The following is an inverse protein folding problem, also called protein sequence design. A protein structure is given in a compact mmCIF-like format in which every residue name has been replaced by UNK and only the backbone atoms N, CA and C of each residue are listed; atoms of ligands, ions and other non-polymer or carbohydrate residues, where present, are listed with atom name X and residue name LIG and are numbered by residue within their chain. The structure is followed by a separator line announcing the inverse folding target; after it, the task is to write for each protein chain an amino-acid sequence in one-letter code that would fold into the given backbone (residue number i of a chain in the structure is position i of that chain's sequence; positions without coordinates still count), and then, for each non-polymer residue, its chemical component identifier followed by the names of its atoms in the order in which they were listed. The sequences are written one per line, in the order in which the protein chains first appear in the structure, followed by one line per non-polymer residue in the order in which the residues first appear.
data_IF_478361995453
#
_entry.id   IF_478361995453
#
_cell.length_a   1.000
_cell.length_b   1.000
_cell.length_c   1.000
_cell.angle_alpha   90.00
_cell.angle_beta   90.00
_cell.angle_gamma   90.00
#
_symmetry.space_group_name_H-M   'P 1'
#
loop_
_entity.id
_entity.type
_entity.pdbx_description
1 polymer ?
#
# COMPACT_ATOMS: atom_id res chain seq x y z
N UNK A 1 -15.30 -6.00 -22.63
CA UNK A 1 -15.85 -6.20 -21.16
C UNK A 1 -14.24 -5.82 -20.83
N UNK A 2 -13.82 -4.63 -20.24
CA UNK A 2 -12.67 -4.22 -19.52
C UNK A 2 -12.56 -4.25 -18.11
N UNK A 3 -11.99 -5.34 -17.85
CA UNK A 3 -11.61 -4.97 -16.64
C UNK A 3 -10.65 -4.55 -16.02
N UNK A 4 -11.62 -3.56 -14.68
CA UNK A 4 -11.31 -2.52 -14.23
C UNK A 4 -11.24 -2.45 -12.33
N UNK A 5 -10.34 -1.20 -12.26
CA UNK A 5 -9.89 -1.71 -10.56
C UNK A 5 -11.18 -0.88 -9.79
N UNK A 6 -12.06 -1.55 -8.59
CA UNK A 6 -13.03 -0.96 -8.07
C UNK A 6 -13.02 0.36 -7.30
N UNK A 7 -11.32 0.22 -6.66
CA UNK A 7 -11.27 1.67 -6.32
C UNK A 7 -10.43 2.64 -7.18
N UNK A 8 -10.02 2.74 -8.17
CA UNK A 8 -9.34 3.78 -9.00
C UNK A 8 -9.95 3.66 -10.12
N UNK A 9 -10.66 3.22 -10.72
CA UNK A 9 -11.30 3.14 -11.87
C UNK A 9 -10.59 3.38 -13.17
N UNK A 10 -9.54 2.19 -12.78
CA UNK A 10 -8.04 2.35 -13.84
C UNK A 10 -8.47 0.94 -14.63
N UNK A 11 -8.04 0.51 -16.15
CA UNK A 11 -7.99 -0.50 -17.02
C UNK A 11 -7.02 -1.16 -15.85
N UNK A 12 -7.50 -2.44 -15.60
CA UNK A 12 -6.03 -3.18 -15.53
C UNK A 12 -5.97 -4.25 -16.25
N UNK A 13 -4.15 -4.23 -16.69
CA UNK A 13 -3.45 -5.02 -17.64
C UNK A 13 -3.31 -6.22 -16.58
N UNK A 14 -3.05 -7.39 -17.15
CA UNK A 14 -2.21 -8.42 -16.41
C UNK A 14 -0.93 -8.46 -16.90
N UNK A 15 -0.49 -7.66 -17.57
CA UNK A 15 1.08 -7.05 -17.95
C UNK A 15 1.85 -6.24 -17.26
N UNK A 16 0.60 -5.15 -16.59
CA UNK A 16 0.84 -3.78 -15.91
C UNK A 16 1.02 -4.48 -14.08
N UNK A 17 0.61 -5.50 -13.93
CA UNK A 17 0.35 -5.97 -12.64
C UNK A 17 1.81 -6.86 -12.51
N UNK A 18 1.95 -6.87 -11.06
CA UNK A 18 3.19 -7.24 -9.98
C UNK A 18 2.91 -7.59 -8.62
N UNK A 19 3.75 -8.77 -8.34
CA UNK A 19 3.97 -9.04 -7.29
C UNK A 19 4.08 -8.57 -6.20
N UNK A 20 3.34 -8.12 -4.65
CA UNK A 20 3.85 -7.10 -4.26
C UNK A 20 4.40 -8.03 -2.71
N UNK A 21 5.53 -8.05 -1.81
CA UNK A 21 6.12 -8.82 -1.01
C UNK A 21 6.85 -7.94 -0.03
N UNK A 22 6.16 -8.00 1.28
CA UNK A 22 6.10 -7.39 2.51
C UNK A 22 7.20 -8.39 3.41
N UNK A 23 8.55 -8.13 4.22
CA UNK A 23 8.79 -8.44 5.39
C UNK A 23 8.29 -8.75 6.39
N UNK A 24 7.97 -10.16 6.67
CA UNK A 24 7.46 -9.74 8.16
C UNK A 24 8.60 -9.79 9.19
N UNK A 25 8.17 -9.39 10.40
CA UNK A 25 9.19 -9.06 11.40
C UNK A 25 8.75 -10.64 12.12
N UNK A 26 9.92 -11.38 12.04
CA UNK A 26 10.42 -12.71 12.95
C UNK A 26 10.69 -12.20 14.22
N UNK A 27 10.91 -10.99 15.36
CA UNK A 27 11.05 -10.93 16.16
C UNK A 27 10.38 -11.17 17.60
N UNK A 28 8.77 -11.66 17.08
CA UNK A 28 8.31 -11.74 17.94
C UNK A 28 7.28 -13.45 17.93
N UNK A 29 8.03 -14.09 18.84
CA UNK A 29 7.92 -15.40 18.59
C UNK A 29 6.42 -15.92 19.37
N UNK A 30 5.32 -14.90 18.79
CA UNK A 30 4.54 -15.21 19.51
C UNK A 30 2.97 -15.89 18.68
N UNK A 31 2.59 -17.43 19.34
CA UNK A 31 1.79 -18.04 18.95
C UNK A 31 0.49 -17.47 18.42
N UNK A 32 0.36 -18.18 17.19
CA UNK A 32 -1.18 -18.78 16.80
C UNK A 32 -2.24 -17.57 16.54
N UNK A 33 -1.69 -16.38 16.08
CA UNK A 33 -3.14 -16.19 15.31
C UNK A 33 -2.77 -15.41 13.94
N UNK A 34 -3.61 -15.73 12.50
CA UNK A 34 -3.21 -15.64 11.37
C UNK A 34 -3.39 -13.54 11.44
N UNK A 35 -3.65 -13.21 12.37
CA UNK A 35 -4.29 -11.91 12.48
C UNK A 35 -3.29 -10.60 12.94
N UNK A 36 -1.98 -11.12 13.41
CA UNK A 36 -1.20 -10.66 13.99
C UNK A 36 0.35 -10.50 13.32
N UNK A 37 0.59 -10.51 12.11
CA UNK A 37 1.65 -10.62 11.55
C UNK A 37 1.67 -8.72 11.31
N UNK A 38 2.81 -8.41 11.94
CA UNK A 38 3.88 -7.11 12.02
C UNK A 38 4.42 -7.10 10.50
N UNK A 39 3.86 -6.21 10.06
CA UNK A 39 5.56 -6.14 8.54
C UNK A 39 6.31 -4.64 8.86
N UNK A 40 7.43 -5.34 8.57
CA UNK A 40 8.74 -4.15 8.99
C UNK A 40 9.82 -3.51 7.31
N UNK A 41 9.89 -2.28 7.38
CA UNK A 41 10.71 -2.16 6.48
C UNK A 41 12.40 -2.98 6.72
N UNK A 42 12.80 -3.33 5.25
CA UNK A 42 13.45 -4.24 5.20
C UNK A 42 15.34 -3.00 5.86
N UNK A 43 15.13 -2.17 5.39
CA UNK A 43 16.34 -0.99 5.60
C UNK A 43 16.53 -0.78 7.09
N UNK A 44 15.29 0.39 7.01
CA UNK A 44 15.33 0.89 8.78
C UNK A 44 14.82 -0.02 9.88
N UNK A 45 14.31 -1.39 9.90
CA UNK A 45 13.29 -1.82 10.63
C UNK A 45 11.79 -1.60 11.14
N UNK A 46 11.69 -0.48 10.46
CA UNK A 46 10.10 0.49 11.08
C UNK A 46 8.94 -0.64 10.76
N UNK A 47 8.33 -0.51 11.48
CA UNK A 47 7.18 -1.11 11.57
C UNK A 47 6.46 -0.24 10.36
N UNK A 48 5.55 -1.00 9.46
CA UNK A 48 5.27 -0.29 8.25
C UNK A 48 3.78 -0.70 9.13
N UNK A 49 3.04 0.82 8.72
CA UNK A 49 2.03 1.00 9.41
C UNK A 49 1.15 2.00 7.91
N UNK A 50 -0.65 1.70 7.71
CA UNK A 50 -1.19 2.39 6.92
C UNK A 50 -0.78 4.04 6.92
N UNK A 51 -0.37 4.91 8.07
CA UNK A 51 -0.18 6.09 7.95
C UNK A 51 1.20 6.14 7.15
N UNK A 52 2.60 5.25 7.03
CA UNK A 52 3.35 5.45 6.73
C UNK A 52 3.74 5.21 5.03
N UNK A 53 3.96 6.51 4.61
CA UNK A 53 4.99 6.68 2.89
C UNK A 53 5.63 5.36 2.34
N UNK A 54 4.71 4.41 1.60
CA UNK A 54 5.74 3.08 1.43
C UNK A 54 5.48 3.05 0.19
N UNK A 55 6.73 2.29 -0.51
CA UNK A 55 7.16 2.62 -2.10
C UNK A 55 7.53 1.01 -2.34
N UNK A 56 6.63 0.49 -3.19
CA UNK A 56 6.78 -0.84 -3.71
C UNK A 56 7.87 -0.83 -5.57
N UNK A 57 8.71 -1.69 -5.51
CA UNK A 57 9.32 -2.12 -6.40
C UNK A 57 9.27 -2.77 -7.36
N UNK A 58 8.65 -2.00 -8.90
CA UNK A 58 8.20 -2.79 -9.92
C UNK A 58 9.01 -4.10 -10.17
N UNK A 59 10.20 -4.13 -9.98
CA UNK A 59 11.14 -5.04 -10.79
C UNK A 59 11.29 -6.24 -9.86
N UNK A 60 10.90 -6.26 -8.23
CA UNK A 60 10.85 -7.11 -7.19
C UNK A 60 9.83 -7.33 -6.81
N UNK A 61 8.78 -6.56 -6.67
CA UNK A 61 8.07 -6.28 -5.59
C UNK A 61 7.92 -6.24 -3.97
N UNK A 62 9.63 -6.14 -3.79
CA UNK A 62 9.69 -5.75 -2.59
C UNK A 62 9.42 -4.07 -1.78
N UNK A 63 8.66 -4.05 -0.94
CA UNK A 63 8.24 -2.71 0.23
C UNK A 63 9.37 -2.26 0.55
N UNK A 64 9.22 -1.08 0.94
CA UNK A 64 10.25 -0.41 1.86
C UNK A 64 9.18 0.80 2.39
N UNK A 65 9.89 1.37 3.09
CA UNK A 65 8.74 2.96 3.62
C UNK A 65 9.62 4.02 2.20
N UNK A 66 9.24 5.00 2.16
CA UNK A 66 9.37 6.02 1.42
C UNK A 66 10.95 6.79 1.80
N UNK A 67 10.71 7.07 2.73
CA UNK A 67 12.26 7.61 3.39
C UNK A 67 13.65 6.81 3.12
N UNK A 68 13.74 5.50 3.45
CA UNK A 68 14.75 4.48 2.54
C UNK A 68 15.04 4.16 1.05
N UNK A 69 13.63 4.38 0.32
CA UNK A 69 13.85 3.97 -1.13
C UNK A 69 14.33 5.41 -1.44
N UNK A 70 14.08 6.60 -1.10
CA UNK A 70 14.49 7.94 -1.90
C UNK A 70 16.01 8.02 -1.60
N UNK A 71 16.18 7.51 -0.37
CA UNK A 71 17.85 7.64 0.31
C UNK A 71 19.01 6.61 -0.44
N UNK A 72 18.46 5.38 -0.68
CA UNK A 72 18.94 4.07 -0.87
C UNK A 72 18.71 3.29 -2.52
N UNK A 73 17.33 3.23 -2.66
CA UNK A 73 17.17 2.63 -4.16
C UNK A 73 17.11 3.75 -5.18
N UNK A 74 16.70 4.97 -5.25
CA UNK A 74 17.08 6.24 -6.09
C UNK A 74 18.79 6.54 -6.21
N UNK A 75 19.36 6.11 -5.40
CA UNK A 75 21.07 6.40 -5.36
C UNK A 75 21.43 4.76 -5.93
N UNK A 76 21.31 4.09 -5.28
CA UNK A 76 22.06 2.68 -5.75
C UNK A 76 21.47 2.07 -6.75
N UNK A 77 20.39 2.12 -6.98
CA UNK A 77 19.54 1.91 -8.13
C UNK A 77 19.38 0.27 -7.84
N UNK A 78 19.35 -0.20 -6.43
CA UNK A 78 19.48 -1.59 -6.60
C UNK A 78 18.59 -2.22 -5.35
N UNK A 79 17.88 -3.32 -5.21
CA UNK A 79 17.25 -3.58 -4.37
C UNK A 79 17.64 -4.22 -3.27
N UNK A 80 17.79 -3.63 -1.87
CA UNK A 80 18.32 -4.12 -0.82
C UNK A 80 18.51 -5.67 -0.31
N UNK A 81 17.31 -5.93 -0.68
CA UNK A 81 16.45 -7.51 -0.02
C UNK A 81 16.77 -8.54 -1.35
N UNK A 82 17.10 -8.27 -2.33
CA UNK A 82 17.41 -9.85 -3.72
C UNK A 82 18.49 -9.18 -4.63
N UNK A 83 19.16 -7.77 -4.49
CA UNK A 83 20.20 -7.22 -5.41
C UNK A 83 19.78 -6.85 -6.84
N UNK A 84 18.55 -6.88 -7.38
CA UNK A 84 17.76 -6.81 -8.80
C UNK A 84 18.15 -5.45 -9.00
N UNK A 85 18.46 -5.25 -9.99
CA UNK A 85 18.61 -2.99 -10.26
C UNK A 85 17.08 -2.79 -10.63
N UNK A 86 16.80 -1.70 -10.02
CA UNK A 86 15.56 -1.13 -9.90
C UNK A 86 16.29 0.44 -10.22
N UNK A 87 15.58 1.02 -11.13
CA UNK A 87 15.66 2.22 -12.35
C UNK A 87 14.43 3.05 -10.82
N UNK A 88 14.71 4.64 -11.17
CA UNK A 88 13.72 5.61 -10.66
C UNK A 88 12.06 4.95 -10.77
N UNK A 89 12.00 5.11 -12.42
CA UNK A 89 10.61 4.99 -12.79
C UNK A 89 10.16 3.81 -12.45
N UNK A 90 11.03 2.37 -11.19
CA UNK A 90 10.37 1.44 -10.89
C UNK A 90 10.24 1.90 -9.44
N UNK A 91 9.97 2.59 -8.95
CA UNK A 91 9.08 2.92 -7.32
C UNK A 91 7.80 3.53 -7.46
N UNK A 92 7.34 2.65 -7.16
CA UNK A 92 5.95 2.65 -7.08
C UNK A 92 5.55 3.29 -5.91
N UNK A 93 4.58 4.53 -5.50
CA UNK A 93 4.21 5.16 -4.54
C UNK A 93 2.99 4.35 -4.35
N UNK A 94 2.94 3.91 -2.64
CA UNK A 94 2.09 2.83 -2.74
C UNK A 94 0.66 3.76 -2.22
N UNK A 95 -0.25 3.86 -2.74
CA UNK A 95 -1.74 4.43 -2.01
C UNK A 95 -1.58 4.26 -0.53
N UNK A 96 -1.68 4.86 0.49
CA UNK A 96 -2.56 5.13 1.45
C UNK A 96 -3.84 5.14 1.66
N UNK A 97 -4.33 4.68 2.44
CA UNK A 97 -5.39 3.76 2.67
C UNK A 97 -6.45 5.35 2.98
N UNK A 98 -7.25 6.03 2.95
CA UNK A 98 -8.29 6.85 3.20
C UNK A 98 -9.23 6.06 4.32
N UNK A 99 -10.09 6.60 4.96
CA UNK A 99 -11.18 6.53 5.72
C UNK A 99 -12.18 6.47 4.23
N UNK A 100 -13.30 5.30 4.38
CA UNK A 100 -13.98 5.52 2.66
C UNK A 100 -14.53 6.47 2.66
N UNK A 101 -14.46 7.41 3.55
CA UNK A 101 -15.52 8.74 3.22
C UNK A 101 -14.55 10.09 3.01
N UNK A 102 -13.16 9.54 3.44
CA UNK A 102 -12.31 11.20 2.87
C UNK A 102 -10.95 10.57 2.11
N UNK A 103 -10.72 11.24 1.48
CA UNK A 103 -8.82 10.97 0.59
C UNK A 103 -7.74 11.13 1.83
N UNK A 104 -6.59 10.87 1.43
CA UNK A 104 -5.57 11.33 2.71
C UNK A 104 -4.42 11.58 1.57
N UNK A 105 -3.90 12.39 2.60
CA UNK A 105 -2.61 13.20 2.04
C UNK A 105 -2.78 14.35 1.52
N UNK A 106 -2.34 15.65 1.05
CA UNK A 106 -2.25 16.60 0.74
C UNK A 106 -3.57 16.95 0.24
N UNK A 107 -4.46 16.41 -0.28
CA UNK A 107 -6.34 16.37 -1.25
C UNK A 107 -7.39 15.94 -0.17
N UNK A 108 -7.39 16.53 1.09
CA UNK A 108 -8.45 15.75 1.90
C UNK A 108 -9.51 16.23 1.65
N UNK A 109 -10.26 15.78 0.13
CA UNK A 109 -11.76 15.42 -0.18
C UNK A 109 -12.55 14.60 0.19
N UNK A 110 -13.85 14.84 0.34
CA UNK A 110 -14.57 13.49 0.45
C UNK A 110 -15.32 13.59 -1.24
N UNK A 111 -14.54 13.53 -2.10
CA UNK A 111 -15.97 12.94 -3.54
C UNK A 111 -16.08 12.02 -3.51
N UNK A 112 -16.28 10.70 -3.11
CA UNK A 112 -16.87 10.08 -3.12
C UNK A 112 -17.30 8.90 -1.71
N UNK A 113 -18.33 8.51 -1.72
CA UNK A 113 -19.38 7.81 -0.95
C UNK A 113 -19.00 6.15 -1.55
N UNK A 114 -18.06 5.53 -0.31
CA UNK A 114 -17.87 4.23 -0.99
C UNK A 114 -18.42 3.67 0.48
N UNK A 115 -19.55 2.47 -0.43
CA UNK A 115 -20.19 1.35 0.54
C UNK A 115 -19.01 0.39 1.35
N UNK A 116 -19.57 0.94 2.49
CA UNK A 116 -18.12 0.06 3.76
C UNK A 116 -18.37 -1.16 3.22
N UNK A 117 -17.78 -2.13 2.44
CA UNK A 117 -18.11 -3.87 2.38
C UNK A 117 -19.02 -3.87 1.66
N UNK A 118 -19.77 -4.91 0.79
CA UNK A 118 -20.82 -5.42 0.07
C UNK A 118 -20.94 -6.61 0.95
N UNK A 119 -20.28 -7.42 2.20
CA UNK A 119 -20.00 -8.35 3.20
C UNK A 119 -20.22 -7.78 4.45
N UNK A 120 -20.42 -7.15 5.17
CA UNK A 120 -20.01 -6.54 6.03
C UNK A 120 -21.66 -6.63 6.93
N UNK A 121 -22.45 -6.78 5.97
CA UNK A 121 -23.98 -6.61 6.98
C UNK A 121 -24.47 -4.95 7.45
N UNK A 122 -23.22 -4.26 7.13
CA UNK A 122 -23.71 -2.69 7.84
C UNK A 122 -24.63 -2.14 6.40
N UNK A 123 -25.62 -2.14 6.38
CA UNK A 123 -26.70 -1.23 5.18
C UNK A 123 -26.73 0.36 5.47
N UNK A 124 -26.31 0.88 4.48
CA UNK A 124 -27.13 2.75 3.74
C UNK A 124 -27.03 3.43 5.32
N UNK A 125 -25.66 3.84 6.11
CA UNK A 125 -25.67 4.78 6.91
C UNK A 125 -25.62 6.22 5.64
N UNK A 126 -26.85 6.51 5.40
CA UNK A 126 -26.70 8.10 4.95
C UNK A 126 -26.26 9.68 6.02
N UNK A 127 -25.35 9.89 5.49
CA UNK A 127 -24.73 11.40 6.51
C UNK A 127 -26.28 12.41 6.66
N UNK A 128 -26.19 12.83 7.81
CA UNK A 128 -26.72 13.58 8.39
C UNK A 128 -26.03 14.40 7.83
N UNK A 129 -27.41 15.24 6.73
CA UNK A 129 -27.10 16.96 6.59
C UNK A 129 -26.87 17.95 7.59
N UNK A 130 -26.29 18.79 7.70
CA UNK A 130 -26.47 19.47 8.63
C UNK A 130 -27.01 20.77 7.78
N UNK A 131 -28.41 20.86 8.15
CA UNK A 131 -28.60 22.40 8.23
C UNK A 131 -27.90 23.57 8.44
#
# INVERSE_FOLDING_TARGET
MDTVCPEGKEKLRLKTLFAIHFTEDTSEHKRSSSLDKTYICPSCKVTLTNTLALVALSSCGHVFCKKCADKFMAVDKVCLVCDRPCKDRNLVNLAKGGTGFAGHGDHLEATDFKHLGSGSGLGLVRPATKT
#
